data_IF_115734032584
#
_entry.id   IF_115734032584
#
_cell.length_a   1.000
_cell.length_b   1.000
_cell.length_c   1.000
_cell.angle_alpha   90.00
_cell.angle_beta   90.00
_cell.angle_gamma   90.00
#
_symmetry.space_group_name_H-M   'P 1'
#
loop_
_entity.id
_entity.type
_entity.pdbx_description
1 polymer ?
#
# COMPACT_ATOMS: atom_id res chain seq x y z
N UNK A 1 8.81 1.95 6.12
CA UNK A 1 9.60 0.75 7.03
C UNK A 1 10.76 1.14 7.64
N UNK A 2 11.96 1.82 6.12
CA UNK A 2 13.43 1.90 6.34
C UNK A 2 13.56 3.17 5.52
N UNK A 3 12.70 4.23 5.12
CA UNK A 3 12.81 4.95 4.68
C UNK A 3 13.90 5.58 3.75
N UNK A 4 14.14 4.00 2.61
CA UNK A 4 14.48 4.17 1.50
C UNK A 4 13.37 4.61 0.20
N UNK A 5 14.43 5.65 -0.51
CA UNK A 5 13.61 5.95 -1.65
C UNK A 5 13.11 4.87 -3.07
N UNK A 6 12.62 5.23 -3.62
CA UNK A 6 12.25 4.12 -4.58
C UNK A 6 13.16 3.68 -5.81
N UNK A 7 13.61 3.97 -6.41
CA UNK A 7 15.03 3.70 -6.85
C UNK A 7 15.48 2.71 -6.36
N UNK A 8 16.37 3.00 -4.94
CA UNK A 8 17.33 2.40 -4.13
C UNK A 8 16.62 0.74 -3.89
N UNK A 9 15.19 1.13 -3.50
CA UNK A 9 13.77 -0.27 -2.98
C UNK A 9 13.72 -0.93 -4.65
N UNK A 10 13.94 -0.64 -5.70
CA UNK A 10 14.01 -1.85 -6.87
C UNK A 10 14.71 -2.52 -7.35
N UNK A 11 15.87 -1.25 -7.28
CA UNK A 11 17.50 -1.49 -7.48
C UNK A 11 17.64 -2.75 -6.76
N UNK A 12 17.21 -2.80 -5.12
CA UNK A 12 17.60 -3.66 -3.83
C UNK A 12 17.02 -5.05 -4.21
N UNK A 13 15.95 -4.82 -5.04
CA UNK A 13 14.53 -6.18 -5.60
C UNK A 13 15.34 -6.73 -6.71
N UNK A 14 16.32 -5.95 -7.71
CA UNK A 14 16.76 -6.25 -9.01
C UNK A 14 17.98 -7.23 -8.46
N UNK A 15 18.92 -6.68 -7.37
CA UNK A 15 19.68 -7.24 -6.75
C UNK A 15 19.48 -8.69 -6.43
N UNK A 16 18.37 -8.73 -5.82
CA UNK A 16 17.96 -10.31 -5.14
C UNK A 16 17.08 -10.92 -5.80
N UNK A 17 16.42 -10.32 -7.04
CA UNK A 17 16.54 -11.22 -8.27
C UNK A 17 17.34 -12.04 -8.73
N UNK A 18 18.48 -11.49 -9.10
CA UNK A 18 19.36 -11.52 -10.01
C UNK A 18 20.10 -12.69 -9.08
N UNK A 19 20.08 -12.40 -7.57
CA UNK A 19 21.14 -13.65 -6.78
C UNK A 19 19.09 -14.62 -6.59
N UNK A 20 18.37 -15.42 -7.70
CA UNK A 20 17.53 -16.21 -7.54
C UNK A 20 16.94 -16.03 -6.25
N UNK A 21 17.13 -15.18 -4.91
CA UNK A 21 16.31 -15.07 -4.18
C UNK A 21 14.78 -15.09 -4.13
N UNK A 22 14.56 -14.20 -5.06
CA UNK A 22 12.97 -13.87 -5.05
C UNK A 22 12.50 -13.89 -6.58
N UNK A 23 10.98 -13.78 -6.48
CA UNK A 23 10.81 -13.47 -8.20
C UNK A 23 10.83 -12.23 -8.76
N UNK A 24 10.73 -11.84 -10.09
CA UNK A 24 10.53 -11.33 -10.55
C UNK A 24 10.32 -9.53 -10.14
N UNK A 25 10.98 -8.38 -9.98
CA UNK A 25 10.83 -7.35 -8.98
C UNK A 25 9.87 -6.57 -9.71
N UNK A 26 9.53 -6.27 -11.08
CA UNK A 26 8.85 -5.15 -11.80
C UNK A 26 7.65 -5.69 -11.98
N UNK A 27 6.62 -6.10 -10.80
CA UNK A 27 5.54 -6.80 -10.62
C UNK A 27 4.48 -5.80 -10.24
N UNK A 28 3.40 -5.09 -10.84
CA UNK A 28 2.10 -4.53 -10.37
C UNK A 28 1.02 -5.75 -9.88
N UNK A 29 1.48 -7.22 -9.97
CA UNK A 29 0.77 -8.19 -9.63
C UNK A 29 0.47 -8.41 -7.89
N UNK A 30 -0.64 -8.56 -7.31
CA UNK A 30 -0.23 -9.09 -5.84
C UNK A 30 -0.92 -10.79 -5.93
N UNK A 31 -0.90 -11.27 -6.66
CA UNK A 31 -1.30 -12.89 -6.92
C UNK A 31 -0.42 -13.26 -7.58
N UNK A 32 -0.60 -14.96 -6.77
CA UNK A 32 0.26 -16.07 -6.85
C UNK A 32 -0.52 -17.07 -7.73
N UNK A 33 0.29 -17.88 -8.78
CA UNK A 33 0.02 -19.29 -9.51
C UNK A 33 -0.67 -20.42 -8.91
N UNK A 34 -1.42 -21.17 -8.86
CA UNK A 34 -1.97 -22.27 -8.05
C UNK A 34 -0.42 -23.35 -8.31
N UNK A 35 0.14 -23.25 -9.10
CA UNK A 35 1.29 -24.07 -8.70
C UNK A 35 2.58 -24.21 -8.09
N UNK A 36 3.07 -22.37 -7.83
CA UNK A 36 3.41 -21.95 -6.70
C UNK A 36 3.19 -22.52 -5.28
N UNK A 37 1.29 -22.86 -5.17
CA UNK A 37 1.63 -23.41 -3.73
C UNK A 37 2.30 -24.57 -3.42
N UNK A 38 2.66 -25.59 -4.18
CA UNK A 38 3.72 -26.65 -4.09
C UNK A 38 4.74 -26.17 -3.69
N UNK A 39 5.46 -24.93 -4.10
CA UNK A 39 6.83 -25.07 -3.21
C UNK A 39 6.81 -24.33 -2.01
N UNK A 40 5.59 -24.16 -1.18
CA UNK A 40 5.44 -23.41 -0.11
C UNK A 40 5.95 -24.28 0.80
N UNK A 41 6.45 -25.51 1.11
CA UNK A 41 7.46 -26.31 2.11
C UNK A 41 8.41 -26.16 2.39
N UNK A 42 9.22 -26.22 0.90
CA UNK A 42 10.57 -25.38 0.46
C UNK A 42 10.75 -24.39 0.78
N UNK A 43 9.82 -23.31 0.45
CA UNK A 43 10.29 -21.92 0.84
C UNK A 43 10.31 -21.94 2.50
N UNK A 44 9.20 -22.01 2.88
CA UNK A 44 8.97 -21.69 4.62
C UNK A 44 10.18 -22.31 5.02
N UNK A 45 10.49 -24.13 4.72
CA UNK A 45 11.76 -24.36 5.31
C UNK A 45 13.44 -23.65 5.27
N UNK A 46 13.10 -23.11 4.17
CA UNK A 46 14.60 -21.85 3.84
C UNK A 46 14.02 -20.90 4.86
N UNK A 47 13.24 -20.46 4.78
CA UNK A 47 13.00 -19.30 5.72
C UNK A 47 13.04 -19.16 7.27
N UNK A 48 12.46 -20.34 7.56
CA UNK A 48 12.94 -20.98 9.01
C UNK A 48 14.65 -21.19 9.13
N UNK A 49 15.43 -21.25 8.22
CA UNK A 49 16.66 -21.82 7.80
C UNK A 49 17.67 -20.45 7.72
N UNK A 50 17.02 -18.84 7.50
CA UNK A 50 17.62 -18.42 6.99
C UNK A 50 18.47 -17.14 7.80
N UNK A 51 18.51 -17.73 9.32
CA UNK A 51 19.40 -17.32 9.96
C UNK A 51 18.68 -15.82 10.71
N UNK A 52 17.65 -15.04 10.83
CA UNK A 52 16.59 -14.36 11.28
C UNK A 52 15.58 -15.04 12.04
N UNK A 53 16.04 -14.81 13.65
CA UNK A 53 14.86 -15.23 14.23
C UNK A 53 13.44 -15.22 14.34
N UNK A 54 12.77 -14.30 13.95
CA UNK A 54 11.14 -13.78 13.48
C UNK A 54 11.20 -14.44 12.63
N UNK A 55 11.56 -14.48 11.33
CA UNK A 55 11.29 -15.31 10.10
C UNK A 55 11.37 -16.82 10.99
N UNK A 56 12.22 -17.28 11.58
CA UNK A 56 12.08 -18.57 11.58
C UNK A 56 11.42 -19.06 12.27
N UNK A 57 11.04 -18.36 13.00
CA UNK A 57 9.90 -18.50 14.38
C UNK A 57 8.26 -18.74 13.62
N UNK A 58 7.92 -17.67 12.89
CA UNK A 58 6.66 -17.31 11.80
C UNK A 58 6.54 -18.24 10.67
N UNK A 59 8.07 -18.89 10.36
CA UNK A 59 7.81 -19.74 9.37
C UNK A 59 7.32 -21.04 10.08
N UNK A 60 7.97 -21.68 11.57
CA UNK A 60 7.63 -22.75 12.04
C UNK A 60 6.18 -22.43 12.67
N UNK A 61 5.42 -21.55 12.45
CA UNK A 61 4.21 -21.32 13.31
C UNK A 61 3.14 -21.50 11.79
N UNK A 62 3.62 -21.32 10.88
CA UNK A 62 2.64 -20.76 9.59
C UNK A 62 2.12 -22.29 8.95
N UNK A 63 0.48 -21.80 9.08
CA UNK A 63 -0.11 -23.56 8.64
C UNK A 63 -0.15 -23.70 7.21
N UNK A 64 0.45 -24.41 6.85
CA UNK A 64 0.84 -25.15 5.61
C UNK A 64 -0.33 -25.51 4.65
N UNK A 65 -1.19 -25.54 4.99
CA UNK A 65 -2.79 -26.21 4.54
C UNK A 65 -3.82 -24.60 4.51
N UNK A 66 -3.35 -23.74 4.69
CA UNK A 66 -3.78 -22.72 4.68
C UNK A 66 -3.24 -22.27 2.95
N UNK A 67 -4.25 -22.00 1.87
CA UNK A 67 -4.29 -21.01 1.04
C UNK A 67 -5.33 -19.95 0.94
N UNK A 68 -4.34 -18.79 1.14
CA UNK A 68 -5.08 -17.60 1.02
C UNK A 68 -5.37 -17.12 -0.23
N UNK A 69 -6.52 -16.21 -0.27
CA UNK A 69 -6.40 -15.36 -1.43
C UNK A 69 -5.93 -15.08 -2.19
N UNK A 70 -4.61 -14.96 -2.12
CA UNK A 70 -3.68 -14.59 -2.80
C UNK A 70 -3.27 -15.30 -4.17
N UNK A 71 -3.60 -16.94 -3.91
CA UNK A 71 -3.60 -18.08 -5.27
C UNK A 71 -4.65 -17.94 -6.01
N UNK A 72 -4.76 -16.28 -6.79
CA UNK A 72 -5.56 -16.75 -7.77
C UNK A 72 -5.47 -16.47 -9.40
N UNK A 73 -5.11 -17.10 -10.42
CA UNK A 73 -4.66 -17.31 -11.60
C UNK A 73 -5.73 -16.42 -12.14
N UNK A 74 -7.17 -16.22 -11.89
CA UNK A 74 -7.18 -15.43 -12.94
C UNK A 74 -7.65 -14.20 -12.61
N UNK A 75 -6.42 -13.50 -11.66
CA UNK A 75 -6.11 -12.57 -11.40
C UNK A 75 -5.03 -12.13 -11.58
N UNK A 76 -4.12 -13.16 -12.31
CA UNK A 76 -2.26 -12.71 -13.02
C UNK A 76 -2.82 -12.22 -14.25
N UNK A 77 -1.73 -10.95 -14.58
CA UNK A 77 -1.77 -10.75 -16.13
C UNK A 77 -0.44 -11.44 -16.77
N UNK A 78 0.81 -10.48 -17.15
CA UNK A 78 1.75 -10.83 -17.17
C UNK A 78 2.46 -11.58 -16.38
N UNK A 79 2.71 -10.93 -14.83
CA UNK A 79 3.61 -11.13 -13.79
C UNK A 79 2.93 -11.63 -12.83
N UNK A 80 3.34 -12.25 -11.89
CA UNK A 80 2.72 -12.54 -10.22
C UNK A 80 3.25 -11.99 -9.35
N UNK A 81 2.54 -11.98 -8.67
CA UNK A 81 3.48 -11.41 -6.86
C UNK A 81 4.82 -11.59 -7.16
N UNK A 82 6.02 -11.00 -6.03
CA UNK A 82 7.13 -10.97 -5.48
C UNK A 82 7.41 -12.02 -4.24
N UNK A 83 7.64 -13.26 -4.54
CA UNK A 83 8.10 -13.92 -3.25
C UNK A 83 9.21 -14.38 -3.10
N UNK A 84 9.75 -14.85 -1.85
CA UNK A 84 10.84 -15.82 -1.74
C UNK A 84 10.74 -16.98 -2.88
N UNK A 85 11.93 -17.42 -3.36
CA UNK A 85 12.11 -18.49 -4.21
C UNK A 85 12.68 -19.98 -3.07
N UNK A 86 12.76 -21.03 -3.80
CA UNK A 86 13.14 -21.95 -3.35
C UNK A 86 14.38 -22.60 -2.92
N UNK A 87 15.33 -21.18 -3.29
CA UNK A 87 16.44 -20.85 -3.17
C UNK A 87 16.93 -20.57 -1.39
N UNK A 88 17.55 -21.63 -0.80
CA UNK A 88 18.42 -21.03 0.37
C UNK A 88 19.06 -19.76 0.40
N UNK A 89 18.76 -19.03 1.60
CA UNK A 89 19.62 -17.94 1.63
C UNK A 89 19.77 -17.69 3.03
N UNK A 90 21.00 -17.35 3.55
CA UNK A 90 21.65 -16.98 4.63
C UNK A 90 21.46 -15.62 4.44
N UNK A 91 20.45 -14.78 5.68
CA UNK A 91 20.37 -13.48 5.31
C UNK A 91 21.24 -12.31 5.90
N UNK A 92 22.18 -13.00 7.18
CA UNK A 92 23.58 -12.27 7.58
C UNK A 92 24.44 -12.48 6.59
N UNK A 93 24.30 -13.15 5.33
CA UNK A 93 25.20 -12.90 4.02
C UNK A 93 25.04 -11.54 3.25
N UNK A 94 23.64 -10.73 2.97
CA UNK A 94 23.05 -9.93 2.50
C UNK A 94 23.29 -8.53 2.88
N UNK A 95 23.80 -7.75 1.86
CA UNK A 95 23.65 -6.10 2.24
C UNK A 95 22.77 -5.79 3.52
N UNK A 96 23.09 -4.66 4.11
CA UNK A 96 21.05 -4.51 4.76
C UNK A 96 20.08 -3.49 4.17
N UNK A 97 20.59 -3.26 3.21
CA UNK A 97 19.30 -3.18 2.56
C UNK A 97 18.35 -4.09 1.28
N UNK A 98 19.58 -5.22 1.07
CA UNK A 98 19.02 -6.40 0.56
C UNK A 98 18.81 -7.14 1.57
N UNK A 99 18.98 -7.29 2.74
CA UNK A 99 18.21 -7.77 4.30
C UNK A 99 16.92 -7.01 4.70
N UNK A 100 16.62 -5.87 4.56
CA UNK A 100 15.50 -5.26 4.90
C UNK A 100 14.43 -5.69 3.83
N UNK A 101 14.90 -5.38 2.33
CA UNK A 101 14.05 -5.42 1.52
C UNK A 101 13.26 -7.29 1.51
N UNK A 102 14.54 -8.19 1.64
CA UNK A 102 14.04 -9.63 1.65
C UNK A 102 13.22 -10.29 2.84
N UNK A 103 13.84 -9.39 4.03
CA UNK A 103 12.61 -9.78 5.23
C UNK A 103 11.20 -9.06 4.98
N UNK A 104 10.82 -8.23 4.31
CA UNK A 104 9.56 -7.64 4.08
C UNK A 104 9.24 -8.24 2.88
N UNK A 105 9.48 -8.84 2.34
CA UNK A 105 9.29 -10.11 0.69
C UNK A 105 8.79 -11.02 1.69
N UNK A 106 9.62 -11.56 2.45
CA UNK A 106 9.74 -13.05 2.82
C UNK A 106 8.35 -12.92 3.94
N UNK A 107 8.20 -12.00 5.08
CA UNK A 107 6.94 -11.65 5.96
C UNK A 107 5.84 -11.36 5.13
N UNK A 108 5.60 -10.95 4.18
CA UNK A 108 4.26 -11.27 3.17
C UNK A 108 3.85 -12.08 2.98
N UNK A 109 4.95 -13.40 2.23
CA UNK A 109 4.58 -14.29 2.23
C UNK A 109 4.14 -15.21 3.03
N UNK A 110 4.85 -15.27 4.05
CA UNK A 110 4.80 -15.96 5.53
C UNK A 110 3.34 -15.47 6.37
N UNK A 111 2.99 -14.80 5.87
CA UNK A 111 1.62 -13.95 5.97
C UNK A 111 0.37 -14.32 5.55
N UNK A 112 1.02 -15.26 4.49
CA UNK A 112 -0.17 -16.00 3.25
C UNK A 112 -0.54 -17.07 4.01
N UNK A 113 0.20 -17.97 5.16
CA UNK A 113 -0.04 -19.05 5.67
C UNK A 113 -0.64 -18.76 7.38
N UNK A 114 -1.24 -17.46 7.43
CA UNK A 114 -1.77 -17.47 8.60
C UNK A 114 -3.43 -17.26 8.55
N UNK A 115 -4.16 -17.40 9.85
CA UNK A 115 -5.15 -17.10 9.87
C UNK A 115 -5.99 -15.84 9.34
N UNK A 116 -7.39 -15.56 9.42
CA UNK A 116 -7.63 -14.37 9.37
C UNK A 116 -7.70 -13.45 9.88
N UNK A 117 -7.41 -12.05 10.30
CA UNK A 117 -7.77 -11.03 10.98
C UNK A 117 -8.91 -10.80 11.41
N UNK A 118 -9.52 -11.28 12.49
CA UNK A 118 -11.25 -11.30 12.70
C UNK A 118 -11.10 -10.17 14.04
N UNK A 119 -11.97 -9.01 13.32
CA UNK A 119 -12.78 -8.72 14.30
C UNK A 119 -14.14 -7.95 14.87
N UNK A 120 -14.87 -8.01 15.76
CA UNK A 120 -15.87 -6.87 15.52
C UNK A 120 -15.70 -5.23 15.87
N UNK A 121 -16.76 -4.68 15.20
CA UNK A 121 -17.09 -3.30 14.59
C UNK A 121 -18.42 -3.24 15.48
N UNK A 122 -18.58 -2.15 16.95
CA UNK A 122 -19.73 -1.74 17.37
C UNK A 122 -19.85 -0.43 17.29
N UNK A 123 -21.39 0.16 16.47
CA UNK A 123 -21.25 1.59 16.05
C UNK A 123 -22.70 1.74 17.13
N UNK A 124 -22.55 2.46 18.42
CA UNK A 124 -23.85 3.00 18.57
C UNK A 124 -24.04 4.55 18.21
N UNK A 125 -25.28 4.57 18.11
CA UNK A 125 -25.58 6.20 17.13
C UNK A 125 -26.79 6.60 18.66
N UNK A 126 -26.89 7.05 19.36
CA UNK A 126 -27.82 8.29 20.45
C UNK A 126 -28.60 9.67 19.66
N UNK A 127 -29.67 9.75 19.29
CA UNK A 127 -30.26 10.88 18.87
C UNK A 127 -30.91 11.42 20.24
N UNK A 128 -30.54 12.55 20.24
CA UNK A 128 -31.07 13.52 21.44
C UNK A 128 -31.47 14.90 20.83
N UNK A 129 -32.57 15.63 21.01
CA UNK A 129 -33.02 16.53 20.74
C UNK A 129 -32.51 17.22 18.83
N UNK A 130 -32.87 15.82 18.22
CA UNK A 130 -32.66 16.00 17.00
C UNK A 130 -30.84 15.53 16.52
N UNK A 131 -30.20 15.72 16.99
CA UNK A 131 -29.03 15.93 17.10
C UNK A 131 -28.27 14.23 17.25
N UNK A 132 -27.04 13.93 16.38
CA UNK A 132 -26.67 12.19 16.37
C UNK A 132 -25.71 12.48 17.11
N UNK A 133 -25.17 11.58 18.43
CA UNK A 133 -23.97 11.12 19.24
C UNK A 133 -23.81 9.53 18.32
N UNK A 134 -22.49 9.61 17.95
CA UNK A 134 -21.67 8.25 17.65
C UNK A 134 -20.67 8.15 18.23
N UNK A 135 -20.49 6.42 18.75
CA UNK A 135 -19.81 5.90 19.48
C UNK A 135 -19.54 4.78 18.49
N UNK A 136 -17.71 4.43 17.55
CA UNK A 136 -17.02 3.81 17.23
C UNK A 136 -16.56 2.75 18.33
N UNK A 137 -16.59 1.22 18.13
CA UNK A 137 -15.65 0.35 19.20
C UNK A 137 -15.42 -0.80 18.06
N UNK A 138 -14.09 -1.26 18.67
CA UNK A 138 -13.56 -2.15 17.93
C UNK A 138 -12.90 -3.15 18.32
N UNK A 139 -13.32 -4.28 18.46
CA UNK A 139 -12.78 -5.66 19.25
C UNK A 139 -12.18 -6.53 18.47
N UNK A 140 -10.48 -6.48 18.26
CA UNK A 140 -9.85 -7.78 17.75
C UNK A 140 -9.96 -9.32 18.74
N UNK A 141 -11.22 -10.15 18.00
CA UNK A 141 -11.03 -11.02 18.12
C UNK A 141 -10.13 -12.14 17.81
N UNK A 142 -9.65 -12.49 16.75
CA UNK A 142 -8.04 -13.09 16.13
C UNK A 142 -7.40 -12.12 15.48
N UNK A 143 -6.27 -12.51 15.71
CA UNK A 143 -5.04 -11.49 15.10
C UNK A 143 -4.44 -12.11 13.80
N UNK A 144 -4.82 -13.43 13.41
CA UNK A 144 -4.37 -13.46 12.26
C UNK A 144 -3.22 -13.22 11.89
N UNK A 145 -3.01 -13.23 10.74
CA UNK A 145 -1.70 -12.62 9.85
C UNK A 145 -1.17 -11.44 10.27
N UNK A 146 -2.00 -10.54 10.96
CA UNK A 146 -1.66 -9.03 11.28
C UNK A 146 -1.09 -9.38 12.66
N UNK A 147 -1.06 -10.43 12.74
CA UNK A 147 0.81 -10.73 14.28
C UNK A 147 1.71 -10.49 13.91
N UNK A 148 2.04 -10.82 12.80
CA UNK A 148 3.63 -10.91 12.20
C UNK A 148 4.11 -9.19 11.90
N UNK A 149 3.03 -8.39 11.54
CA UNK A 149 2.91 -7.40 11.47
C UNK A 149 3.12 -6.00 13.21
N UNK A 150 3.16 -6.75 13.99
CA UNK A 150 2.93 -5.92 15.29
C UNK A 150 4.56 -5.68 15.77
N UNK A 151 4.68 -4.41 16.44
CA UNK A 151 5.96 -4.12 16.66
C UNK A 151 5.92 -4.65 18.13
N UNK A 152 7.00 -5.57 18.27
CA UNK A 152 7.51 -5.56 19.49
C UNK A 152 8.24 -4.71 20.39
N UNK A 153 7.31 -4.25 21.27
CA UNK A 153 7.88 -3.03 21.94
C UNK A 153 8.98 -3.38 22.80
N UNK A 154 10.40 -3.22 22.70
CA UNK A 154 11.31 -3.49 23.62
C UNK A 154 10.81 -2.25 24.58
N UNK A 155 11.37 -3.16 25.93
CA UNK A 155 11.67 -2.13 27.03
C UNK A 155 12.50 -1.00 26.67
N UNK A 156 12.71 -0.09 25.97
CA UNK A 156 13.81 0.47 26.13
C UNK A 156 13.55 1.96 25.98
N UNK A 157 13.59 2.98 26.43
CA UNK A 157 13.71 4.62 26.26
C UNK A 157 13.41 5.30 25.16
N UNK A 158 12.46 6.23 25.63
CA UNK A 158 12.31 7.71 24.96
C UNK A 158 13.46 7.99 23.68
N UNK A 159 12.14 8.03 22.67
CA UNK A 159 12.36 9.06 21.59
C UNK A 159 11.06 9.16 20.45
N UNK A 160 10.53 10.12 20.65
CA UNK A 160 8.79 10.42 20.44
C UNK A 160 9.46 10.65 18.50
N UNK A 161 9.40 9.73 18.41
CA UNK A 161 9.49 9.11 16.48
C UNK A 161 8.56 8.02 16.03
N UNK A 162 7.42 7.96 16.03
CA UNK A 162 6.65 6.67 15.47
C UNK A 162 6.61 6.95 14.21
N UNK A 163 6.89 6.33 13.11
CA UNK A 163 6.25 6.03 11.65
C UNK A 163 4.83 5.44 12.21
N UNK A 164 3.91 5.98 11.86
CA UNK A 164 2.56 5.06 11.68
C UNK A 164 2.68 4.10 10.65
N UNK A 165 2.86 3.17 10.97
CA UNK A 165 2.61 2.00 9.73
C UNK A 165 1.69 1.04 9.78
N UNK A 166 0.15 2.47 10.10
CA UNK A 166 -1.02 1.98 9.51
C UNK A 166 -1.28 1.28 8.26
N UNK A 167 -1.71 0.48 8.03
CA UNK A 167 -1.94 -0.36 6.57
C UNK A 167 -2.59 0.57 5.78
N UNK A 168 -1.98 1.33 4.89
CA UNK A 168 -2.81 2.28 4.18
C UNK A 168 -2.96 1.32 2.32
N UNK A 169 -2.75 -0.06 2.24
CA UNK A 169 -2.87 -0.43 1.42
C UNK A 169 -4.21 -0.95 1.08
N UNK A 170 -4.88 0.17 0.79
CA UNK A 170 -6.16 0.20 -0.08
C UNK A 170 -7.31 0.70 0.63
N UNK A 171 -7.05 1.31 1.77
CA UNK A 171 -8.37 1.89 2.27
C UNK A 171 -8.38 3.80 1.52
N UNK A 172 -9.64 3.68 0.17
CA UNK A 172 -10.50 5.44 0.00
C UNK A 172 -10.17 6.29 0.95
N UNK A 173 -9.30 7.18 1.17
CA UNK A 173 -9.10 8.29 1.66
C UNK A 173 -10.51 9.02 1.56
N UNK A 174 -11.54 8.51 2.48
CA UNK A 174 -12.35 9.13 2.35
C UNK A 174 -12.38 10.31 3.46
N UNK A 175 -11.93 11.80 3.58
CA UNK A 175 -12.11 12.64 4.31
C UNK A 175 -13.02 12.39 5.62
N UNK A 176 -14.09 11.41 5.59
CA UNK A 176 -15.04 11.45 6.71
C UNK A 176 -14.26 9.47 7.50
N UNK A 177 -13.31 8.95 6.86
CA UNK A 177 -13.02 7.89 7.74
C UNK A 177 -12.73 8.58 8.98
N UNK A 178 -13.18 8.57 9.55
CA UNK A 178 -12.34 8.78 11.67
C UNK A 178 -11.61 7.56 11.50
N UNK A 179 -10.46 8.34 12.20
CA UNK A 179 -9.47 6.91 12.50
C UNK A 179 -10.11 6.54 13.38
N UNK A 180 -10.79 5.06 13.70
CA UNK A 180 -11.63 4.00 14.41
C UNK A 180 -10.15 3.85 14.99
N UNK A 181 -9.85 4.15 16.27
CA UNK A 181 -8.44 3.85 17.33
C UNK A 181 -9.17 2.79 18.06
N UNK A 182 -8.51 1.90 18.23
CA UNK A 182 -8.64 0.02 19.15
C UNK A 182 -9.12 0.79 20.34
N UNK A 183 -10.44 1.04 20.40
CA UNK A 183 -10.77 1.88 21.81
C UNK A 183 -11.80 0.16 22.51
N UNK A 184 -11.34 0.90 23.89
CA UNK A 184 -12.05 -0.47 24.26
C UNK A 184 -13.94 -0.71 23.75
N UNK A 185 -14.20 -1.90 24.64
CA UNK A 185 -15.72 -2.04 24.59
C UNK A 185 -16.39 -1.63 24.60
N UNK A 186 -17.19 -0.80 23.80
CA UNK A 186 -18.54 -0.41 24.12
C UNK A 186 -19.49 -1.22 24.78
N UNK A 187 -20.27 -0.17 25.63
CA UNK A 187 -21.25 -0.79 26.71
C UNK A 187 -22.27 -1.45 25.68
N UNK A 188 -22.63 -3.03 26.41
CA UNK A 188 -23.70 -3.51 25.73
C UNK A 188 -24.87 -2.83 25.81
N UNK A 189 -25.71 -2.14 24.70
CA UNK A 189 -26.83 -1.72 24.42
C UNK A 189 -27.16 -1.76 23.32
N UNK A 190 -29.24 -2.06 23.28
CA UNK A 190 -30.17 -2.73 22.42
C UNK A 190 -30.82 -1.36 21.60
N UNK A 191 -30.77 -1.68 20.80
CA UNK A 191 -31.76 -0.40 19.70
C UNK A 191 -32.97 0.08 20.34
N UNK A 192 -33.36 1.20 20.95
CA UNK A 192 -34.25 1.95 21.67
C UNK A 192 -34.24 1.90 23.04
N UNK A 193 -32.82 1.58 23.75
CA UNK A 193 -32.15 1.51 25.26
C UNK A 193 -32.55 3.06 25.64
N UNK A 194 -32.97 3.05 26.60
CA UNK A 194 -32.75 4.77 27.16
C UNK A 194 -30.90 5.08 27.90
N UNK A 195 -30.29 5.90 27.08
CA UNK A 195 -29.22 5.87 27.90
C UNK A 195 -28.65 8.02 28.74
N UNK A 196 -28.59 7.55 29.80
CA UNK A 196 -28.03 8.99 30.67
C UNK A 196 -27.71 9.78 30.01
N UNK A 197 -27.33 11.09 29.34
CA UNK A 197 -26.87 12.11 28.95
C UNK A 197 -26.24 12.63 30.77
N UNK A 198 -24.71 12.55 30.57
CA UNK A 198 -23.85 13.42 32.15
C UNK A 198 -22.79 14.51 31.76
N UNK A 199 -22.45 14.35 30.76
CA UNK A 199 -21.45 15.54 30.39
C UNK A 199 -21.37 15.86 28.79
N UNK A 200 -21.07 16.63 28.42
CA UNK A 200 -20.09 16.90 27.03
C UNK A 200 -19.50 18.07 26.93
N UNK A 201 -18.26 17.78 26.03
CA UNK A 201 -17.26 18.96 25.79
C UNK A 201 -17.52 19.47 24.61
N UNK A 202 -16.90 20.48 23.99
CA UNK A 202 -16.72 20.88 22.61
C UNK A 202 -15.88 21.14 22.51
N UNK A 203 -14.67 20.45 21.33
CA UNK A 203 -13.59 20.72 20.95
C UNK A 203 -13.61 21.38 19.77
N UNK A 204 -13.00 22.62 19.51
CA UNK A 204 -13.03 22.92 18.22
C UNK A 204 -11.92 22.78 17.56
N UNK A 205 -12.08 22.17 16.52
CA UNK A 205 -10.54 22.08 15.54
C UNK A 205 -10.80 22.58 14.26
N UNK A 206 -9.51 22.95 13.48
CA UNK A 206 -9.18 23.52 12.03
C UNK A 206 -8.90 22.02 11.66
N UNK A 207 -9.34 22.23 9.96
CA UNK A 207 -8.95 21.82 9.33
C UNK A 207 -7.55 21.95 8.65
N UNK A 208 -6.93 20.82 8.36
CA UNK A 208 -5.50 20.76 7.96
C UNK A 208 -5.60 20.94 6.50
N UNK A 209 -4.64 21.13 5.40
CA UNK A 209 -4.03 20.90 4.39
C UNK A 209 -3.86 19.61 4.42
N UNK A 210 -3.86 19.23 3.10
CA UNK A 210 -3.19 17.59 2.89
C UNK A 210 -2.22 17.19 3.33
N UNK A 211 -1.27 16.52 4.09
CA UNK A 211 0.26 16.28 3.73
C UNK A 211 0.80 16.37 2.37
N UNK A 212 1.96 17.17 2.46
CA UNK A 212 2.44 16.95 1.48
C UNK A 212 3.22 15.57 0.68
N UNK A 213 3.13 15.43 -0.58
CA UNK A 213 3.75 14.14 -0.99
C UNK A 213 5.12 13.51 -0.27
N UNK A 214 5.61 12.59 -0.27
CA UNK A 214 6.55 11.72 -0.12
C UNK A 214 7.02 11.02 -1.23
N UNK A 215 7.91 10.42 -1.79
CA UNK A 215 8.18 9.40 -2.87
C UNK A 215 7.47 8.21 -2.97
N UNK A 216 7.27 7.78 -1.59
CA UNK A 216 6.14 6.55 -1.73
C UNK A 216 5.03 7.10 -1.86
N UNK A 217 4.48 8.58 -1.35
CA UNK A 217 2.88 8.79 -1.65
C UNK A 217 2.43 9.03 -2.73
N UNK A 218 3.51 9.64 -3.21
CA UNK A 218 3.60 9.80 -4.55
C UNK A 218 3.53 9.04 -5.55
N UNK A 219 4.44 7.93 -5.28
CA UNK A 219 4.12 6.72 -5.90
C UNK A 219 2.76 6.02 -6.29
N UNK A 220 2.27 5.61 -4.68
CA UNK A 220 0.92 5.12 -4.83
C UNK A 220 -0.09 6.08 -5.33
N UNK A 221 0.04 7.67 -5.72
CA UNK A 221 -1.15 8.72 -5.89
C UNK A 221 -0.55 8.08 -7.41
N UNK A 222 0.68 8.05 -7.83
CA UNK A 222 0.41 7.61 -9.46
C UNK A 222 -0.20 6.12 -9.69
N UNK A 223 -0.08 5.66 -9.15
CA UNK A 223 -0.93 4.21 -9.14
C UNK A 223 -2.38 4.21 -9.82
N UNK A 224 -2.82 5.17 -8.16
CA UNK A 224 -4.17 5.88 -7.65
C UNK A 224 -4.78 7.14 -8.54
N UNK A 225 -3.90 7.11 -10.08
CA UNK A 225 -4.35 9.19 -10.65
C UNK A 225 -5.66 8.43 -10.88
N UNK A 226 -6.49 7.88 -10.89
CA UNK A 226 -7.76 8.06 -11.57
C UNK A 226 -8.36 9.26 -10.22
N UNK A 227 -7.86 9.21 -9.08
CA UNK A 227 -8.45 9.80 -8.23
C UNK A 227 -8.25 11.42 -8.32
N UNK A 228 -7.26 12.09 -9.11
CA UNK A 228 -6.90 13.22 -9.42
C UNK A 228 -7.62 13.20 -11.24
N UNK A 229 -8.52 12.41 -11.48
CA UNK A 229 -8.98 13.12 -12.92
C UNK A 229 -9.93 13.58 -12.29
N UNK A 230 -10.17 14.44 -13.23
CA UNK A 230 -11.86 16.12 -13.16
C UNK A 230 -13.22 15.48 -13.73
N UNK A 231 -13.15 14.22 -14.77
CA UNK A 231 -13.84 13.86 -15.60
C UNK A 231 -14.54 12.51 -15.14
N UNK A 232 -15.85 12.05 -14.38
CA UNK A 232 -16.18 11.19 -13.35
C UNK A 232 -16.07 10.48 -14.45
N UNK A 233 -16.71 10.26 -16.00
CA UNK A 233 -16.41 9.46 -16.90
C UNK A 233 -15.28 8.75 -17.34
N UNK A 234 -13.90 9.44 -17.37
CA UNK A 234 -12.23 9.18 -17.80
C UNK A 234 -12.07 8.30 -16.03
N UNK A 235 -12.45 8.66 -15.25
CA UNK A 235 -11.76 8.18 -13.74
C UNK A 235 -12.09 6.53 -13.59
N UNK A 236 -13.50 5.95 -14.66
CA UNK A 236 -13.56 4.69 -14.65
C UNK A 236 -12.78 4.19 -15.67
N UNK A 237 -11.89 4.77 -16.57
CA UNK A 237 -10.97 4.16 -17.63
C UNK A 237 -9.47 3.77 -16.84
N UNK A 238 -9.19 4.82 -16.05
CA UNK A 238 -7.77 4.98 -15.39
C UNK A 238 -7.74 4.01 -14.32
N UNK A 239 -8.98 3.95 -13.69
CA UNK A 239 -9.50 2.77 -12.32
C UNK A 239 -9.03 1.21 -12.95
N UNK A 240 -9.17 1.08 -14.63
CA UNK A 240 -9.27 -0.54 -15.16
C UNK A 240 -7.49 -0.74 -15.30
N UNK A 241 -6.83 0.26 -15.84
CA UNK A 241 -5.64 0.34 -15.87
C UNK A 241 -4.87 0.83 -14.80
N UNK A 242 -3.14 0.23 -14.73
CA UNK A 242 -2.38 0.47 -13.91
C UNK A 242 -1.96 1.64 -13.47
N UNK A 243 -2.53 2.94 -13.49
CA UNK A 243 -2.29 3.94 -13.52
C UNK A 243 -1.27 4.89 -14.23
N UNK A 244 -0.91 5.74 -14.24
CA UNK A 244 0.68 6.32 -14.78
C UNK A 244 1.64 5.59 -14.53
N UNK A 245 2.20 5.75 -15.55
CA UNK A 245 3.95 4.88 -15.90
C UNK A 245 3.64 3.43 -15.22
N UNK A 246 4.31 2.61 -15.41
CA UNK A 246 4.71 1.29 -14.41
C UNK A 246 5.49 1.30 -13.21
N UNK A 247 5.03 -0.02 -12.94
CA UNK A 247 6.49 -0.28 -11.81
C UNK A 247 8.01 0.09 -12.03
N UNK A 248 7.98 -0.42 -13.25
CA UNK A 248 9.40 0.04 -13.58
C UNK A 248 10.30 1.38 -13.84
N UNK A 249 9.20 1.97 -14.32
CA UNK A 249 9.40 3.74 -14.39
C UNK A 249 8.91 4.50 -13.29
N UNK A 250 7.97 4.21 -12.62
CA UNK A 250 7.22 5.28 -11.73
C UNK A 250 8.88 6.02 -10.98
N UNK A 251 9.53 5.03 -10.55
CA UNK A 251 10.87 5.12 -9.48
C UNK A 251 11.68 6.28 -10.11
N UNK A 252 11.93 6.13 -11.31
CA UNK A 252 12.83 6.79 -12.40
C UNK A 252 12.39 8.43 -12.77
N UNK A 253 10.85 8.61 -12.87
CA UNK A 253 10.44 9.55 -12.86
C UNK A 253 10.59 10.64 -12.01
N UNK A 254 10.72 9.84 -10.60
CA UNK A 254 10.44 10.82 -9.42
C UNK A 254 11.75 11.25 -9.36
N UNK A 255 13.16 10.56 -9.83
CA UNK A 255 14.28 10.77 -9.51
C UNK A 255 14.71 11.73 -11.08
N UNK A 256 14.08 11.63 -11.84
CA UNK A 256 14.25 12.74 -12.88
C UNK A 256 13.77 13.99 -12.64
N UNK A 257 12.63 14.35 -11.94
CA UNK A 257 11.78 15.02 -11.74
C UNK A 257 12.64 15.66 -10.16
N UNK A 258 13.58 14.97 -9.57
CA UNK A 258 14.04 15.66 -8.91
C UNK A 258 15.61 15.89 -9.62
N UNK A 259 16.23 15.61 -10.08
CA UNK A 259 17.40 15.40 -10.93
C UNK A 259 17.47 16.67 -11.82
N UNK A 260 16.31 17.00 -12.27
CA UNK A 260 16.48 18.26 -13.16
C UNK A 260 15.79 19.24 -12.53
N UNK A 261 15.81 19.39 -10.95
CA UNK A 261 15.29 20.72 -10.01
C UNK A 261 13.89 20.77 -10.35
N UNK A 262 12.73 19.85 -10.87
CA UNK A 262 11.24 20.47 -10.42
C UNK A 262 10.82 20.29 -9.48
N UNK A 263 11.51 19.30 -8.60
CA UNK A 263 11.16 18.94 -7.27
C UNK A 263 12.32 18.76 -5.80
N UNK A 264 12.02 18.85 -4.85
CA UNK A 264 13.56 19.27 -4.04
C UNK A 264 12.50 17.69 -2.96
N UNK A 265 13.65 17.21 -2.04
CA UNK A 265 13.17 16.47 -0.80
C UNK A 265 13.76 16.88 0.29
N UNK A 266 13.41 17.04 1.51
CA UNK A 266 13.43 17.73 2.84
C UNK A 266 12.82 16.60 4.00
N UNK A 267 13.67 17.27 4.90
CA UNK A 267 13.99 16.38 6.15
C UNK A 267 13.75 14.87 6.26
N UNK A 268 14.19 14.46 7.08
CA UNK A 268 13.78 12.70 7.17
C UNK A 268 13.25 11.91 6.59
N UNK A 269 11.74 12.11 6.44
CA UNK A 269 10.55 11.64 5.66
C UNK A 269 10.64 12.09 4.06
N UNK A 270 11.83 12.97 3.70
CA UNK A 270 11.91 13.15 1.97
C UNK A 270 10.92 13.39 1.75
N UNK A 271 10.26 14.63 2.68
CA UNK A 271 9.03 15.07 1.73
C UNK A 271 9.11 16.06 0.64
N UNK A 272 8.21 15.81 -0.16
CA UNK A 272 8.54 16.67 -1.58
C UNK A 272 8.07 17.39 -1.52
N UNK A 273 8.50 18.95 -2.52
CA UNK A 273 8.29 20.08 -2.54
C UNK A 273 8.83 20.48 -4.15
N UNK A 274 7.87 21.17 -5.12
CA UNK A 274 7.98 21.78 -5.63
C UNK A 274 9.27 22.91 -5.55
N UNK A 275 10.03 23.39 -6.70
CA UNK A 275 10.95 24.45 -6.98
C UNK A 275 10.43 25.72 -7.40
N UNK A 276 10.75 26.38 -7.51
CA UNK A 276 10.82 27.80 -8.81
C UNK A 276 11.06 27.11 -10.02
N UNK A 277 11.60 26.44 -10.27
CA UNK A 277 11.85 25.69 -11.75
C UNK A 277 10.36 25.10 -12.37
N UNK A 278 10.04 24.44 -11.13
CA UNK A 278 8.64 23.44 -11.19
C UNK A 278 7.52 24.18 -11.45
N UNK A 279 7.35 25.14 -10.65
CA UNK A 279 6.50 26.17 -10.71
C UNK A 279 6.63 26.79 -12.01
N UNK A 280 7.82 27.50 -12.91
CA UNK A 280 7.82 28.04 -14.41
C UNK A 280 7.25 26.61 -15.40
N UNK A 281 7.76 25.61 -15.07
CA UNK A 281 7.31 24.22 -15.76
C UNK A 281 5.66 24.27 -15.99
N UNK A 282 5.25 23.95 -14.75
CA UNK A 282 3.54 24.02 -14.70
C UNK A 282 2.85 25.20 -15.46
N UNK A 283 3.47 26.38 -14.76
CA UNK A 283 2.19 27.60 -15.99
C UNK A 283 2.74 27.90 -17.40
N UNK A 284 3.77 27.33 -17.30
CA UNK A 284 4.10 27.25 -19.00
C UNK A 284 3.69 26.30 -19.85
N UNK A 285 2.82 24.87 -19.12
CA UNK A 285 2.41 24.16 -19.86
C UNK A 285 0.76 24.33 -19.96
N UNK A 286 0.26 23.63 -21.51
CA UNK A 286 -0.97 23.98 -21.82
C UNK A 286 -2.12 23.20 -20.30
N UNK A 287 -3.29 24.09 -20.27
CA UNK A 287 -3.94 23.06 -18.95
C UNK A 287 -4.45 22.04 -19.47
N UNK A 288 -4.39 21.31 -20.62
CA UNK A 288 -4.56 20.20 -20.81
C UNK A 288 -3.73 18.85 -20.41
N UNK A 289 -1.98 19.32 -20.21
CA UNK A 289 -1.30 18.83 -20.05
C UNK A 289 -0.92 18.30 -18.48
N UNK A 290 -2.01 19.55 -17.43
CA UNK A 290 -1.57 19.27 -15.88
C UNK A 290 -2.51 18.27 -15.64
N UNK A 291 -3.40 17.62 -16.06
CA UNK A 291 -4.72 16.69 -15.76
C UNK A 291 -4.49 15.16 -16.26
N UNK A 292 -4.57 14.11 -15.68
CA UNK A 292 -4.17 12.75 -16.32
C UNK A 292 -5.43 12.73 -17.27
N UNK A 293 -6.08 13.97 -17.55
CA UNK A 293 -7.40 13.21 -18.32
C UNK A 293 -7.19 12.95 -19.36
N UNK A 294 -5.90 13.66 -20.53
CA UNK A 294 -5.43 12.95 -21.48
C UNK A 294 -5.20 11.82 -21.56
N UNK A 295 -4.45 11.69 -21.06
CA UNK A 295 -3.50 10.11 -20.27
C UNK A 295 -5.08 9.06 -20.16
N UNK A 296 -6.21 8.98 -19.79
CA UNK A 296 -7.22 8.30 -19.65
C UNK A 296 -7.69 8.43 -21.17
N UNK A 297 -8.35 9.43 -22.06
CA UNK A 297 -8.85 9.52 -23.31
C UNK A 297 -7.64 8.49 -24.08
N UNK A 298 -6.59 8.59 -24.11
CA UNK A 298 -5.70 7.58 -25.08
C UNK A 298 -5.50 6.29 -24.64
N UNK A 299 -6.21 5.96 -23.29
CA UNK A 299 -5.88 4.48 -22.74
C UNK A 299 -7.80 4.28 -23.21
N UNK A 300 -8.09 4.65 -22.94
CA UNK A 300 -10.03 4.39 -23.62
C UNK A 300 -9.83 4.31 -25.61
N UNK A 301 -8.56 5.30 -25.65
CA UNK A 301 -8.87 4.85 -27.29
C UNK A 301 -7.98 3.52 -27.77
N UNK A 302 -6.85 3.48 -26.99
CA UNK A 302 -6.19 2.19 -27.21
C UNK A 302 -7.03 1.19 -26.45
N UNK A 303 -7.40 1.19 -26.00
CA UNK A 303 -8.16 -0.14 -25.57
C UNK A 303 -9.59 -0.24 -26.62
N UNK A 304 -10.43 0.69 -27.61
CA UNK A 304 -11.45 0.54 -28.44
C UNK A 304 -10.23 -0.26 -29.46
N UNK A 305 -9.03 0.68 -29.79
CA UNK A 305 -8.20 0.05 -30.84
C UNK A 305 -8.49 -1.69 -30.63
N UNK A 306 -7.83 -2.40 -29.46
CA UNK A 306 -7.98 -3.25 -28.88
C UNK A 306 -8.99 -4.47 -29.50
N UNK A 307 -10.24 -3.41 -28.97
CA UNK A 307 -11.48 -4.47 -29.44
C UNK A 307 -12.01 -4.13 -31.07
N UNK A 308 -10.97 -3.25 -32.09
CA UNK A 308 -11.66 -3.21 -33.05
C UNK A 308 -12.59 -1.61 -33.62
N UNK A 309 -13.04 -1.64 -32.89
CA UNK A 309 -13.71 0.13 -32.41
C UNK A 309 -13.22 1.36 -32.80
N UNK A 310 -11.46 1.55 -32.93
CA UNK A 310 -10.40 2.51 -33.30
C UNK A 310 -9.86 2.02 -34.16
N UNK A 311 -8.91 3.26 -34.62
CA UNK A 311 -7.89 2.48 -35.84
C UNK A 311 -6.52 3.18 -35.39
N UNK A 312 -5.81 3.27 -36.03
CA UNK A 312 -4.67 4.01 -35.41
C UNK A 312 -4.30 5.05 -36.46
N UNK A 313 -4.45 5.34 -37.85
CA UNK A 313 -4.88 6.50 -38.39
C UNK A 313 -6.29 7.22 -37.62
N UNK A 314 -6.83 6.96 -37.13
CA UNK A 314 -7.93 7.63 -35.98
C UNK A 314 -7.41 8.17 -35.04
N UNK A 315 -6.28 7.12 -33.98
CA UNK A 315 -5.64 7.63 -32.64
C UNK A 315 -4.59 8.74 -33.24
N UNK A 316 -4.01 8.63 -34.44
CA UNK A 316 -3.09 9.69 -34.73
C UNK A 316 -3.13 10.91 -35.39
N UNK A 317 -4.71 10.92 -35.67
CA UNK A 317 -5.63 12.35 -36.35
C UNK A 317 -5.59 13.27 -35.25
#
# INVERSE_FOLDING_TARGET
AFSYDPQTVLDTAQKLYEKKLTTYPRSDCEYLPPNQYDDRNAILNNLQNAGDERLAQWAADADRSIKSRAWNEKKITAHHAIIPTTVACNINSLSQEERNIYFLISQAYIAQFYGEHIYEQTKIVVEQSKEEFVANGRVVIEEGWKLLYKRHKSKSTTDNDEPDLTDERGAESDPKKEVIEETDHLPAVKKNDTVLYTDSSIESKQTKPPSRFTPSTLLQAMKEIHKFVKNEDLKKQLKAVSGIGTEATRANIIDELISRDFMKTSGKKQVLSPTETGYLLVDALPEELLYPDETAVWEERLALMSEGEDTLDSFLA
#
